data_IF_368571573928
#
_entry.id   IF_368571573928
#
_cell.length_a   1.000
_cell.length_b   1.000
_cell.length_c   1.000
_cell.angle_alpha   90.00
_cell.angle_beta   90.00
_cell.angle_gamma   90.00
#
_symmetry.space_group_name_H-M   'P 1'
#
loop_
_entity.id
_entity.type
_entity.pdbx_description
1 polymer ?
#
# COMPACT_ATOMS: atom_id res chain seq x y z
N UNK A 1 -24.39 -5.66 -12.73
CA UNK A 1 -23.45 -4.09 -12.66
C UNK A 1 -22.32 -4.55 -13.19
N UNK A 2 -21.99 -4.40 -14.57
CA UNK A 2 -20.59 -4.86 -15.31
C UNK A 2 -19.75 -3.34 -14.56
N UNK A 3 -18.52 -3.34 -14.26
CA UNK A 3 -17.49 -2.33 -14.13
C UNK A 3 -18.06 -1.26 -15.23
N UNK A 4 -17.85 -0.04 -15.12
CA UNK A 4 -17.66 0.92 -15.81
C UNK A 4 -16.85 0.44 -16.76
N UNK A 5 -17.35 0.97 -18.27
CA UNK A 5 -16.04 0.61 -19.07
C UNK A 5 -15.17 2.13 -18.96
N UNK A 6 -15.33 3.22 -18.32
CA UNK A 6 -14.54 4.14 -18.00
C UNK A 6 -13.24 3.65 -17.18
N UNK A 7 -13.61 2.70 -16.53
CA UNK A 7 -11.92 2.10 -15.55
C UNK A 7 -11.25 0.89 -16.42
N UNK A 8 -11.37 0.79 -17.71
CA UNK A 8 -10.88 -0.19 -18.20
C UNK A 8 -9.78 0.98 -19.17
N UNK A 9 -8.26 0.61 -19.07
CA UNK A 9 -7.50 0.80 -20.39
C UNK A 9 -7.07 -0.23 -21.55
N UNK A 10 -7.47 0.79 -22.59
CA UNK A 10 -7.29 0.04 -24.20
C UNK A 10 -5.88 -0.44 -23.71
N UNK A 11 -5.08 -1.58 -24.39
CA UNK A 11 -3.84 -1.23 -24.80
C UNK A 11 -3.20 -0.63 -26.45
N UNK A 12 -3.85 0.88 -26.33
CA UNK A 12 -3.22 1.96 -27.57
C UNK A 12 -2.79 2.84 -27.18
N UNK A 13 -2.26 3.47 -28.21
CA UNK A 13 -2.08 4.78 -28.11
C UNK A 13 -2.29 6.11 -27.62
N UNK A 14 -3.05 5.82 -27.30
CA UNK A 14 -4.39 6.99 -26.61
C UNK A 14 -4.79 6.71 -25.50
N UNK A 15 -4.37 5.33 -25.04
CA UNK A 15 -4.95 4.67 -23.55
C UNK A 15 -4.17 5.92 -21.99
N UNK A 16 -2.61 6.00 -22.59
CA UNK A 16 -2.09 6.29 -21.03
C UNK A 16 -2.83 7.39 -20.58
N UNK A 17 -3.38 8.74 -21.30
CA UNK A 17 -4.12 9.92 -21.24
C UNK A 17 -5.30 9.18 -20.87
N UNK A 18 -5.94 8.85 -21.61
CA UNK A 18 -7.48 8.31 -20.83
C UNK A 18 -7.60 7.67 -19.54
N UNK A 19 -7.03 6.53 -19.11
CA UNK A 19 -6.56 5.84 -18.16
C UNK A 19 -6.25 7.41 -17.10
N UNK A 20 -5.33 7.78 -16.84
CA UNK A 20 -4.66 8.67 -15.54
C UNK A 20 -5.84 9.51 -15.83
N UNK A 21 -6.28 10.26 -16.66
CA UNK A 21 -8.01 10.85 -16.36
C UNK A 21 -9.17 10.35 -15.25
N UNK A 22 -9.43 8.92 -15.86
CA UNK A 22 -10.53 8.13 -15.58
C UNK A 22 -9.88 7.65 -14.03
N UNK A 23 -8.24 7.91 -13.66
CA UNK A 23 -7.70 7.30 -12.26
C UNK A 23 -7.75 8.61 -11.46
N UNK A 24 -7.50 10.04 -12.32
CA UNK A 24 -7.90 11.14 -11.42
C UNK A 24 -9.36 11.36 -11.18
N UNK A 25 -10.32 10.82 -12.05
CA UNK A 25 -11.62 10.70 -11.45
C UNK A 25 -12.18 9.73 -10.61
N UNK A 26 -11.70 8.64 -10.73
CA UNK A 26 -11.83 8.32 -9.47
C UNK A 26 -11.06 8.24 -8.59
N UNK A 27 -10.10 8.72 -8.47
CA UNK A 27 -9.32 9.21 -7.30
C UNK A 27 -10.15 10.68 -6.80
N UNK A 28 -11.12 11.19 -7.22
CA UNK A 28 -11.96 12.62 -6.81
C UNK A 28 -13.64 11.60 -6.27
N UNK A 29 -13.82 10.79 -6.61
CA UNK A 29 -14.68 10.35 -5.92
C UNK A 29 -14.71 9.31 -4.88
N UNK A 30 -13.77 8.83 -4.40
CA UNK A 30 -12.97 8.25 -3.69
C UNK A 30 -12.67 9.29 -2.15
N UNK A 31 -12.08 10.28 -2.93
CA UNK A 31 -11.82 11.61 -1.68
C UNK A 31 -13.43 12.59 -1.03
N UNK A 32 -14.15 12.44 -2.14
CA UNK A 32 -16.01 12.67 -1.75
C UNK A 32 -16.54 11.66 -0.77
N UNK A 33 -15.98 10.58 -0.99
CA UNK A 33 -17.21 9.49 -0.42
C UNK A 33 -17.16 9.26 1.12
N UNK A 34 -18.39 9.44 1.40
CA UNK A 34 -19.22 9.07 2.81
C UNK A 34 -18.14 8.58 3.74
N UNK A 35 -17.53 8.95 4.81
CA UNK A 35 -16.44 8.24 5.84
C UNK A 35 -17.60 7.34 6.94
N UNK A 36 -18.88 7.32 6.53
CA UNK A 36 -19.36 6.33 7.45
C UNK A 36 -20.31 5.46 6.51
N UNK A 37 -20.40 5.22 5.20
CA UNK A 37 -20.81 5.02 4.35
C UNK A 37 -20.17 4.08 3.55
N UNK A 38 -19.43 4.86 2.67
CA UNK A 38 -17.83 4.25 1.73
C UNK A 38 -19.15 3.65 1.03
N UNK A 39 -19.79 4.04 0.27
CA UNK A 39 -20.40 3.19 -1.20
C UNK A 39 -19.66 3.31 -2.50
N UNK A 40 -18.61 4.76 -2.39
CA UNK A 40 -18.39 4.38 -3.43
C UNK A 40 -16.68 3.58 -3.09
N UNK A 41 -15.88 3.22 -2.15
CA UNK A 41 -15.29 2.12 -1.60
C UNK A 41 -15.72 0.59 -1.99
N UNK A 42 -16.96 0.30 -1.64
CA UNK A 42 -17.74 -0.54 -1.62
C UNK A 42 -17.98 -1.08 -3.31
N UNK A 43 -18.08 -0.54 -3.63
CA UNK A 43 -18.54 -1.03 -5.21
C UNK A 43 -17.27 -0.65 -5.93
N UNK A 44 -16.33 0.09 -6.08
CA UNK A 44 -15.09 -0.10 -6.21
C UNK A 44 -14.48 -1.34 -6.12
N UNK A 45 -14.50 -1.84 -5.04
CA UNK A 45 -14.20 -2.97 -4.51
C UNK A 45 -15.05 -4.27 -4.90
N UNK A 46 -15.90 -4.33 -5.20
CA UNK A 46 -16.95 -5.27 -5.35
C UNK A 46 -16.31 -5.50 -7.03
N UNK A 47 -16.47 -4.53 -7.91
CA UNK A 47 -15.35 -4.33 -9.63
C UNK A 47 -14.52 -5.30 -9.39
N UNK A 48 -13.51 -5.34 -8.45
CA UNK A 48 -12.23 -5.64 -8.52
C UNK A 48 -11.01 -4.92 -8.90
N UNK A 49 -11.24 -3.57 -9.10
CA UNK A 49 -10.54 -2.45 -10.02
C UNK A 49 -9.33 -2.81 -9.45
N UNK A 50 -8.54 -3.30 -8.16
CA UNK A 50 -7.36 -3.10 -7.78
C UNK A 50 -6.82 -4.12 -8.61
N UNK A 51 -7.26 -5.41 -8.60
CA UNK A 51 -6.61 -6.76 -9.15
C UNK A 51 -6.89 -6.73 -10.83
N UNK A 52 -7.44 -6.13 -11.31
CA UNK A 52 -8.26 -6.05 -12.81
C UNK A 52 -7.82 -5.12 -13.47
N UNK A 53 -7.35 -3.59 -12.87
CA UNK A 53 -6.97 -2.84 -13.79
C UNK A 53 -5.74 -1.71 -12.86
N UNK A 54 -6.03 -2.00 -11.37
CA UNK A 54 -4.49 -0.43 -10.68
C UNK A 54 -3.00 -1.41 -10.56
N UNK A 55 -3.57 -2.47 -10.71
CA UNK A 55 -2.67 -3.79 -10.45
C UNK A 55 -1.80 -3.91 -11.73
N UNK A 56 -2.29 -4.66 -13.11
CA UNK A 56 -1.71 -4.27 -14.12
C UNK A 56 -1.37 -3.49 -14.73
N UNK A 57 -2.00 -1.77 -14.62
CA UNK A 57 -1.13 -0.34 -14.77
C UNK A 57 -0.01 -0.28 -14.34
N UNK A 58 0.31 -0.42 -13.07
CA UNK A 58 1.32 -0.49 -12.37
C UNK A 58 2.31 -1.40 -13.36
N UNK A 59 2.26 -2.87 -13.46
CA UNK A 59 2.97 -3.62 -14.17
C UNK A 59 3.34 -3.46 -15.20
N UNK A 60 2.50 -2.69 -15.94
CA UNK A 60 2.72 -2.84 -17.61
C UNK A 60 2.78 -1.84 -18.32
N UNK A 61 3.09 -0.33 -17.50
CA UNK A 61 3.10 0.63 -17.38
C UNK A 61 4.14 1.75 -16.72
N UNK A 62 4.86 0.78 -16.36
CA UNK A 62 6.52 1.41 -15.74
C UNK A 62 6.97 2.32 -15.47
N UNK A 63 7.10 2.87 -17.39
CA UNK A 63 7.61 3.71 -17.73
C UNK A 63 7.33 5.05 -18.04
N UNK A 64 5.56 5.01 -17.66
CA UNK A 64 4.73 6.59 -17.29
C UNK A 64 4.67 6.38 -15.64
N UNK A 65 5.81 6.80 -15.28
CA UNK A 65 5.67 7.47 -13.72
C UNK A 65 4.88 8.18 -13.09
N UNK A 66 3.91 9.29 -14.17
CA UNK A 66 2.90 9.55 -13.46
C UNK A 66 1.65 8.92 -13.36
N UNK A 67 1.12 7.76 -14.62
CA UNK A 67 0.37 7.21 -14.44
C UNK A 67 0.59 6.22 -13.38
N UNK A 68 1.83 5.38 -13.23
CA UNK A 68 1.68 4.35 -12.08
C UNK A 68 1.67 5.23 -10.67
N UNK A 69 2.44 6.53 -10.67
CA UNK A 69 1.93 7.27 -8.97
C UNK A 69 0.50 7.71 -9.31
N UNK A 70 -0.35 8.10 -10.15
CA UNK A 70 -1.92 8.30 -9.91
C UNK A 70 -3.06 6.93 -9.67
N UNK A 71 -2.34 5.69 -9.96
CA UNK A 71 -2.64 4.55 -9.90
C UNK A 71 -2.18 3.87 -7.81
N UNK A 72 -1.20 4.26 -7.74
CA UNK A 72 -0.47 4.53 -6.31
C UNK A 72 -1.13 5.40 -5.47
N UNK A 73 -1.88 6.41 -5.75
CA UNK A 73 -2.55 7.46 -5.20
C UNK A 73 -3.72 6.94 -4.48
N UNK A 74 -4.76 6.07 -5.92
CA UNK A 74 -6.07 5.15 -5.76
C UNK A 74 -5.92 4.03 -4.79
N UNK A 75 -5.08 3.54 -5.13
CA UNK A 75 -4.33 2.31 -4.18
C UNK A 75 -4.70 2.83 -2.90
N UNK A 76 -3.50 4.00 -1.86
CA UNK A 76 -3.61 3.99 -1.11
C UNK A 76 -5.04 5.00 -0.80
N UNK A 77 -6.29 5.05 -1.29
CA UNK A 77 -7.57 5.77 -1.01
C UNK A 77 -8.34 4.50 -0.69
N UNK A 78 -8.16 3.24 -1.04
CA UNK A 78 -8.87 2.01 -1.29
C UNK A 78 -8.27 1.52 -0.04
N UNK A 79 -7.02 1.59 0.27
CA UNK A 79 -6.44 0.33 1.26
C UNK A 79 -6.67 1.68 2.76
N UNK A 80 -7.51 2.44 2.63
CA UNK A 80 -7.44 3.42 4.39
C UNK A 80 -8.25 2.44 5.49
N UNK A 81 -7.35 2.33 6.33
CA UNK A 81 -8.62 1.78 7.72
C UNK A 81 -10.03 1.92 8.06
N UNK A 82 -11.08 0.57 8.02
CA UNK A 82 -12.24 1.15 8.10
C UNK A 82 -12.22 1.75 9.85
N UNK A 83 -13.05 2.88 9.92
CA UNK A 83 -13.74 2.92 11.14
C UNK A 83 -14.74 1.79 12.24
N UNK A 84 -14.04 1.63 12.49
CA UNK A 84 -15.07 1.06 13.93
C UNK A 84 -16.40 1.23 14.21
N UNK A 85 -16.66 2.53 13.75
CA UNK A 85 -18.12 3.37 13.32
C UNK A 85 -18.70 3.87 12.14
N UNK A 86 -18.37 3.17 10.97
CA UNK A 86 -18.64 2.62 9.45
C UNK A 86 -19.72 1.31 9.79
N UNK A 87 -20.13 1.96 8.59
CA UNK A 87 -21.64 1.08 8.31
C UNK A 87 -20.99 -0.09 7.95
N UNK A 88 -21.65 -1.09 7.71
CA UNK A 88 -20.79 -3.05 6.97
C UNK A 88 -19.41 -3.43 7.61
N UNK A 89 -18.72 -2.80 8.54
CA UNK A 89 -17.18 -2.85 9.23
C UNK A 89 -16.35 -3.66 8.91
N UNK A 90 -16.96 -5.39 8.72
CA UNK A 90 -16.55 -6.40 8.65
C UNK A 90 -16.63 -6.87 6.96
N UNK A 91 -17.93 -6.52 5.95
CA UNK A 91 -17.58 -6.58 4.26
C UNK A 91 -16.54 -5.45 4.26
N UNK A 92 -16.38 -4.51 4.77
CA UNK A 92 -15.35 -3.48 4.45
C UNK A 92 -13.68 -4.02 4.79
N UNK A 93 -13.76 -5.11 5.88
CA UNK A 93 -12.56 -5.99 6.03
C UNK A 93 -11.94 -6.74 5.25
N UNK A 94 -13.53 -7.33 4.61
CA UNK A 94 -13.30 -8.64 3.29
C UNK A 94 -12.61 -7.80 2.25
N UNK A 95 -13.08 -7.36 2.17
CA UNK A 95 -12.83 -6.08 0.66
C UNK A 95 -11.03 -5.63 0.63
N UNK A 96 -10.93 -5.30 2.13
CA UNK A 96 -9.27 -4.87 2.57
C UNK A 96 -8.56 -6.23 2.25
N UNK A 97 -8.93 -7.16 2.37
CA UNK A 97 -8.17 -8.54 2.55
C UNK A 97 -8.05 -9.09 0.87
N UNK A 98 -9.33 -8.51 0.50
CA UNK A 98 -9.12 -8.86 -1.44
C UNK A 98 -7.85 -8.05 -1.74
N UNK A 99 -8.11 -6.73 -1.42
CA UNK A 99 -7.06 -5.38 -1.93
C UNK A 99 -5.61 -6.24 -1.59
N UNK A 100 -5.16 -6.75 -0.11
CA UNK A 100 -3.96 -7.21 0.49
C UNK A 100 -3.31 -8.35 -0.38
N UNK A 101 -4.62 -9.24 -0.83
CA UNK A 101 -4.34 -10.01 -1.35
C UNK A 101 -3.91 -10.05 -3.28
N UNK A 102 -4.51 -8.74 -3.77
CA UNK A 102 -3.77 -8.24 -4.95
C UNK A 102 -2.79 -7.86 -5.40
N UNK A 103 -2.35 -7.63 -3.96
CA UNK A 103 -0.66 -7.03 -3.85
C UNK A 103 0.24 -7.98 -3.50
N UNK A 104 -0.14 -8.70 -2.94
CA UNK A 104 0.92 -9.84 -1.95
C UNK A 104 1.68 -10.69 -3.45
N UNK A 105 0.96 -11.03 -4.38
CA UNK A 105 1.47 -11.56 -5.31
C UNK A 105 1.88 -11.21 -6.97
N UNK A 106 2.37 -10.16 -6.77
CA UNK A 106 2.61 -9.43 -7.94
C UNK A 106 4.03 -8.25 -8.05
N UNK A 107 4.17 -8.71 -9.44
CA UNK A 107 5.32 -7.57 -9.84
C UNK A 107 5.45 -6.10 -9.28
N UNK A 108 3.52 -5.79 -9.30
CA UNK A 108 3.17 -4.15 -8.47
C UNK A 108 4.26 -3.84 -7.45
N UNK A 109 4.61 -4.46 -6.41
CA UNK A 109 4.96 -4.15 -5.18
C UNK A 109 6.81 -3.38 -5.77
N UNK A 110 7.25 -4.21 -6.13
CA UNK A 110 8.96 -4.10 -6.92
C UNK A 110 8.70 -2.84 -7.55
N UNK A 111 7.58 -2.66 -8.67
CA UNK A 111 7.13 -1.35 -9.17
C UNK A 111 7.49 0.01 -8.26
N UNK A 112 6.17 -0.08 -7.43
CA UNK A 112 5.90 0.84 -6.65
C UNK A 112 7.21 1.19 -5.54
N UNK A 113 8.04 0.23 -5.32
CA UNK A 113 9.52 0.79 -4.31
C UNK A 113 10.15 1.54 -5.05
N UNK A 114 10.28 1.07 -6.94
CA UNK A 114 11.23 1.34 -7.42
C UNK A 114 10.91 3.07 -7.75
N UNK A 115 9.83 3.71 -7.58
CA UNK A 115 9.56 5.34 -7.57
C UNK A 115 10.56 6.00 -6.53
N UNK A 116 10.90 5.20 -5.75
CA UNK A 116 11.51 6.14 -4.96
C UNK A 116 12.96 5.86 -4.73
N UNK A 117 13.07 5.28 -6.41
CA UNK A 117 15.23 5.45 -6.48
C UNK A 117 15.49 6.99 -6.50
N UNK A 118 14.61 7.97 -7.66
CA UNK A 118 15.20 9.36 -7.39
C UNK A 118 15.03 9.94 -6.12
N UNK A 119 14.32 9.64 -5.42
CA UNK A 119 14.07 10.16 -3.93
C UNK A 119 15.18 10.14 -2.92
N UNK A 120 15.76 9.11 -3.32
CA UNK A 120 16.81 8.06 -2.32
C UNK A 120 18.01 8.70 -3.21
N UNK A 121 18.36 8.72 -4.04
CA UNK A 121 19.46 9.45 -4.98
C UNK A 121 19.56 11.11 -4.33
N UNK A 122 18.66 11.58 -4.17
CA UNK A 122 18.50 12.91 -4.08
C UNK A 122 18.78 13.32 -2.75
N UNK A 123 18.15 11.99 -1.45
CA UNK A 123 18.54 12.02 -0.10
C UNK A 123 19.87 12.23 0.12
N UNK A 124 20.67 11.13 -0.73
CA UNK A 124 22.19 10.78 -0.22
C UNK A 124 22.70 11.97 -0.83
N UNK A 125 22.80 12.88 -1.97
CA UNK A 125 23.35 14.14 -2.31
C UNK A 125 22.76 15.44 -2.08
N UNK A 126 21.95 15.08 -0.85
CA UNK A 126 21.39 16.51 0.11
C UNK A 126 20.59 17.68 -0.99
N UNK A 127 20.22 16.88 -1.98
CA UNK A 127 19.27 17.72 -2.58
C UNK A 127 17.60 17.04 -2.74
N UNK A 128 17.54 16.58 -1.53
CA UNK A 128 15.91 16.26 -1.20
C UNK A 128 14.95 17.19 -0.99
N UNK A 129 13.92 16.81 -1.77
CA UNK A 129 12.73 17.93 -2.51
C UNK A 129 11.66 17.83 -1.80
N UNK A 130 10.03 18.58 -1.57
CA UNK A 130 9.30 18.39 -0.93
C UNK A 130 8.44 17.83 -2.08
N UNK A 131 8.86 17.39 -3.20
CA UNK A 131 8.06 16.59 -4.41
C UNK A 131 8.54 15.29 -4.20
N UNK A 132 9.93 14.88 -3.74
CA UNK A 132 10.40 13.60 -3.43
C UNK A 132 9.96 13.36 -2.09
N UNK A 133 9.52 14.08 -0.96
CA UNK A 133 8.88 13.73 0.46
C UNK A 133 7.89 13.77 -0.02
N UNK A 134 7.22 14.23 -0.91
CA UNK A 134 5.42 13.77 -1.24
C UNK A 134 5.26 12.02 -1.77
N UNK A 135 6.15 11.53 -2.58
CA UNK A 135 6.35 10.71 -2.98
C UNK A 135 6.99 9.26 -1.92
N UNK A 136 7.65 9.73 -1.42
CA UNK A 136 8.32 9.08 0.07
C UNK A 136 6.94 9.01 0.52
N UNK A 137 6.05 9.64 1.72
CA UNK A 137 4.65 9.00 1.94
C UNK A 137 3.75 9.20 1.53
N UNK A 138 3.67 9.16 0.05
CA UNK A 138 2.24 8.35 -0.67
C UNK A 138 3.21 6.82 -0.89
N UNK A 139 4.59 6.31 -1.30
CA UNK A 139 4.56 5.24 -0.95
C UNK A 139 4.77 4.66 0.78
N UNK A 140 5.15 5.24 1.58
CA UNK A 140 5.11 4.84 3.13
C UNK A 140 3.82 4.52 3.36
N UNK A 141 2.92 5.23 3.28
CA UNK A 141 1.43 5.28 3.38
C UNK A 141 0.59 4.30 2.80
N UNK A 142 1.23 3.65 1.71
CA UNK A 142 0.37 2.78 0.83
C UNK A 142 0.84 1.60 1.61
N UNK A 143 1.92 1.22 2.25
CA UNK A 143 2.68 0.61 3.15
C UNK A 143 2.03 0.37 4.01
N UNK A 144 2.07 1.27 5.34
CA UNK A 144 1.38 1.29 6.17
C UNK A 144 -0.07 0.85 6.08
N UNK A 145 -0.67 1.20 5.27
CA UNK A 145 -2.08 0.88 4.88
C UNK A 145 -2.29 -0.69 4.97
N UNK A 146 -1.74 -1.45 4.22
CA UNK A 146 -1.86 -2.85 4.09
C UNK A 146 -0.78 -3.80 4.81
N UNK A 147 -0.26 -3.24 5.50
CA UNK A 147 0.32 -3.34 7.03
C UNK A 147 -0.65 -3.35 7.84
N UNK A 148 -1.73 -2.86 8.13
CA UNK A 148 -2.83 -2.41 9.11
C UNK A 148 -3.85 -3.29 8.81
N UNK A 149 -3.63 -4.13 7.66
CA UNK A 149 -4.71 -5.10 7.39
C UNK A 149 -4.59 -6.20 7.89
N UNK A 150 -4.95 -6.99 9.13
CA UNK A 150 -4.62 -7.85 10.00
C UNK A 150 -5.95 -8.49 10.89
N UNK A 151 -7.13 -7.42 11.36
CA UNK A 151 -7.98 -8.02 11.41
C UNK A 151 -8.73 -9.34 10.53
N UNK A 152 -9.35 -10.22 11.22
CA UNK A 152 -10.04 -11.54 10.42
C UNK A 152 -11.48 -11.35 11.36
N UNK A 153 -12.11 -11.26 10.61
CA UNK A 153 -14.01 -11.18 11.24
C UNK A 153 -14.06 -12.45 11.29
N UNK A 154 -15.52 -12.71 12.39
CA UNK A 154 -16.42 -13.36 12.78
C UNK A 154 -16.73 -14.34 11.62
N UNK A 155 -17.24 -14.25 10.08
CA UNK A 155 -17.64 -14.69 9.13
C UNK A 155 -16.41 -15.49 8.42
N UNK A 156 -15.16 -15.11 8.56
CA UNK A 156 -13.79 -14.95 8.15
C UNK A 156 -13.31 -16.48 8.87
N UNK A 157 -13.78 -16.20 10.17
CA UNK A 157 -12.90 -17.26 10.99
C UNK A 157 -14.08 -18.29 10.75
N UNK A 158 -15.33 -18.48 10.95
CA UNK A 158 -16.74 -19.39 10.52
C UNK A 158 -16.14 -20.40 9.26
N UNK A 159 -15.68 -19.31 8.06
CA UNK A 159 -15.31 -19.90 6.70
C UNK A 159 -14.14 -20.99 6.98
N UNK A 160 -13.19 -20.94 7.92
CA UNK A 160 -11.96 -21.27 7.97
C UNK A 160 -11.11 -20.75 7.21
N UNK A 161 -10.89 -19.67 6.38
CA UNK A 161 -9.88 -18.53 5.82
C UNK A 161 -9.22 -18.09 6.91
N UNK A 162 -9.02 -18.00 8.22
CA UNK A 162 -8.23 -17.45 9.07
C UNK A 162 -6.67 -17.91 8.87
N UNK A 163 -6.59 -19.37 8.61
CA UNK A 163 -5.38 -19.68 8.21
C UNK A 163 -4.52 -19.04 7.09
N UNK A 164 -5.70 -18.95 6.21
CA UNK A 164 -5.09 -18.37 4.87
C UNK A 164 -4.66 -17.08 4.82
N UNK A 165 -5.78 -16.38 5.11
CA UNK A 165 -4.97 -14.44 5.89
C UNK A 165 -4.05 -14.33 6.32
N UNK A 166 -4.28 -15.50 7.58
CA UNK A 166 -2.77 -15.33 8.42
C UNK A 166 -1.30 -15.16 7.49
N UNK A 167 -1.61 -16.34 6.69
CA UNK A 167 -0.14 -16.35 5.57
C UNK A 167 -0.40 -15.50 5.20
N UNK A 168 -1.08 -15.03 4.07
CA UNK A 168 -1.20 -13.72 3.35
C UNK A 168 -0.36 -12.21 3.96
N UNK A 169 -0.71 -12.43 5.35
CA UNK A 169 -0.15 -11.20 6.22
C UNK A 169 1.49 -11.25 6.21
N UNK A 170 2.02 -12.66 6.47
CA UNK A 170 3.46 -13.38 6.53
C UNK A 170 3.99 -13.28 5.28
N UNK A 171 3.13 -13.51 4.04
CA UNK A 171 3.64 -13.48 2.47
C UNK A 171 3.92 -11.87 2.38
N UNK A 172 3.35 -10.72 2.42
CA UNK A 172 3.32 -9.49 2.38
C UNK A 172 4.43 -9.43 2.86
N UNK A 173 4.31 -9.17 4.54
CA UNK A 173 5.85 -9.33 5.10
C UNK A 173 7.02 -9.58 4.83
N UNK A 174 6.95 -10.89 3.78
CA UNK A 174 8.02 -11.39 3.26
C UNK A 174 8.49 -10.52 1.93
N UNK A 175 7.32 -10.35 1.07
CA UNK A 175 7.62 -9.10 -0.17
C UNK A 175 8.51 -7.76 0.40
N UNK A 176 7.82 -7.15 1.29
CA UNK A 176 8.51 -6.37 1.82
C UNK A 176 9.99 -6.43 1.73
N UNK A 177 9.97 -7.40 2.40
CA UNK A 177 12.00 -8.07 2.42
C UNK A 177 12.44 -8.01 1.32
N UNK A 178 12.12 -8.97 0.86
CA UNK A 178 12.19 -8.99 -0.58
C UNK A 178 12.42 -7.83 -1.47
N UNK A 179 11.64 -7.09 -1.21
CA UNK A 179 11.77 -5.70 -2.20
C UNK A 179 12.32 -4.45 -1.97
N UNK A 180 13.50 -4.74 -0.44
CA UNK A 180 14.20 -4.10 0.44
C UNK A 180 13.31 -2.90 1.12
N UNK A 181 12.34 -2.78 1.03
CA UNK A 181 11.12 -2.22 1.42
C UNK A 181 11.44 -1.83 3.01
N UNK A 182 12.54 -2.50 4.11
CA UNK A 182 12.32 -2.93 5.12
C UNK A 182 13.91 -2.10 5.19
N UNK A 183 15.26 -1.88 4.73
CA UNK A 183 16.21 -1.40 4.44
C UNK A 183 15.97 0.00 4.37
N UNK A 184 14.89 0.67 3.59
CA UNK A 184 14.35 1.97 3.08
C UNK A 184 14.32 2.35 4.00
N UNK A 185 12.72 1.97 4.84
CA UNK A 185 12.42 2.59 6.32
C UNK A 185 13.02 2.94 7.32
N UNK A 186 14.38 1.58 7.41
CA UNK A 186 14.99 2.22 8.05
C UNK A 186 15.63 3.35 7.95
N UNK A 187 16.54 3.34 6.48
CA UNK A 187 17.61 5.20 6.22
C UNK A 187 16.47 5.57 5.93
N UNK A 188 15.17 5.69 5.79
CA UNK A 188 14.50 7.10 6.33
C UNK A 188 14.11 7.57 7.85
N UNK A 189 14.35 6.20 8.28
CA UNK A 189 14.38 6.66 10.11
C UNK A 189 15.19 6.93 10.42
N UNK A 190 16.63 7.28 9.58
CA UNK A 190 17.79 7.31 10.16
C UNK A 190 18.07 9.21 9.75
N UNK A 191 17.08 9.70 8.69
CA UNK A 191 17.12 11.00 8.36
C UNK A 191 15.85 12.09 8.83
N UNK A 192 15.23 11.11 9.82
CA UNK A 192 13.83 12.06 10.69
C UNK A 192 14.81 13.46 11.29
N UNK A 193 15.78 13.54 11.65
CA UNK A 193 16.01 14.44 12.42
C UNK A 193 16.77 15.68 12.10
N UNK A 194 16.83 15.31 10.34
CA UNK A 194 17.85 16.30 10.03
C UNK A 194 17.07 17.77 9.43
N UNK A 195 18.01 18.44 9.56
CA UNK A 195 17.88 20.18 9.16
C UNK A 195 16.88 20.32 8.37
N UNK A 196 17.06 19.77 7.43
CA UNK A 196 15.62 20.19 6.44
C UNK A 196 14.36 20.05 6.90
N UNK A 197 14.37 19.14 7.53
CA UNK A 197 12.60 19.58 8.15
C UNK A 197 11.32 18.53 7.66
N UNK A 198 11.76 17.86 6.19
CA UNK A 198 10.92 17.37 5.44
C UNK A 198 10.47 16.24 6.52
N UNK A 199 11.18 15.00 6.99
CA UNK A 199 10.91 13.66 7.52
C UNK A 199 10.11 13.71 8.71
N UNK A 200 10.59 14.94 9.64
CA UNK A 200 10.23 15.54 10.83
C UNK A 200 8.85 15.22 11.26
N UNK A 201 7.72 15.27 10.21
CA UNK A 201 6.32 15.28 10.23
C UNK A 201 5.94 13.90 10.07
N UNK A 202 7.19 12.98 9.40
CA UNK A 202 6.64 11.13 9.32
C UNK A 202 6.67 10.58 10.41
N UNK A 203 7.19 11.18 11.74
CA UNK A 203 7.61 9.92 12.79
C UNK A 203 6.29 9.60 13.17
N UNK A 204 4.96 10.09 13.16
CA UNK A 204 3.91 8.91 13.17
C UNK A 204 3.59 8.04 12.43
N UNK A 205 3.72 8.41 11.14
CA UNK A 205 3.76 6.89 10.18
C UNK A 205 4.59 6.31 10.01
N UNK A 206 5.88 6.44 10.49
CA UNK A 206 6.97 5.45 10.40
C UNK A 206 7.06 4.33 11.86
N UNK A 207 6.46 5.09 12.89
CA UNK A 207 5.84 4.76 14.02
C UNK A 207 4.81 3.61 14.20
N UNK A 208 3.88 4.03 13.45
CA UNK A 208 2.37 3.17 12.43
C UNK A 208 2.86 1.90 12.02
N UNK A 209 4.07 2.69 10.66
CA UNK A 209 4.52 0.81 10.06
C UNK A 209 5.30 0.33 11.58
N UNK A 210 6.31 0.83 11.87
CA UNK A 210 6.73 -0.13 12.97
C UNK A 210 5.86 -0.51 13.97
N UNK A 211 4.23 -0.54 14.51
CA UNK A 211 3.47 -1.33 14.89
C UNK A 211 2.90 -2.15 14.24
N UNK A 212 2.56 -1.90 13.11
CA UNK A 212 2.03 -3.11 11.78
C UNK A 212 3.08 -4.06 11.97
N UNK A 213 4.39 -3.64 11.92
CA UNK A 213 5.62 -4.94 11.57
C UNK A 213 5.44 -6.08 12.72
N UNK A 214 5.61 -5.26 14.04
CA UNK A 214 5.11 -6.02 14.95
C UNK A 214 4.17 -6.30 15.75
N UNK A 215 3.01 -6.08 15.77
CA UNK A 215 1.54 -6.37 15.84
C UNK A 215 1.28 -7.67 16.21
N UNK A 216 0.90 -8.22 17.28
CA UNK A 216 0.74 -9.42 17.40
C UNK A 216 1.85 -10.18 17.68
N UNK A 217 3.52 -10.43 17.84
CA UNK A 217 4.20 -11.08 17.53
C UNK A 217 4.89 -10.65 18.86
N UNK A 218 5.69 -12.43 19.41
CA UNK A 218 6.13 -12.09 20.89
C UNK A 218 7.18 -11.60 20.77
N UNK A 219 8.02 -10.38 21.30
CA UNK A 219 9.39 -9.87 21.41
C UNK A 219 10.21 -10.82 21.94
N UNK A 220 9.72 -12.00 22.30
CA UNK A 220 11.31 -13.10 23.51
C UNK A 220 11.00 -14.08 21.95
N UNK A 221 10.17 -14.45 21.31
CA UNK A 221 10.22 -15.28 19.96
C UNK A 221 11.21 -14.61 18.85
N UNK A 222 11.04 -13.48 18.59
CA UNK A 222 11.54 -12.44 17.70
C UNK A 222 13.69 -12.74 18.34
N UNK A 223 13.69 -11.84 19.80
CA UNK A 223 14.90 -12.31 19.86
C UNK A 223 15.98 -13.15 20.20
N UNK A 224 15.08 -14.63 20.35
CA UNK A 224 15.06 -15.96 20.67
C UNK A 224 15.55 -16.19 19.20
N UNK A 225 15.52 -15.94 18.27
CA UNK A 225 16.47 -15.98 17.12
C UNK A 225 17.72 -15.46 16.70
N UNK A 226 18.41 -15.43 17.98
CA UNK A 226 19.98 -15.75 17.23
C UNK A 226 20.28 -16.74 16.39
N UNK A 227 20.91 -16.80 15.23
CA UNK A 227 21.64 -17.84 14.39
C UNK A 227 22.70 -18.30 16.42
N UNK A 228 22.60 -19.70 16.54
CA UNK A 228 23.45 -20.27 17.49
C UNK A 228 24.52 -20.74 16.22
N UNK A 229 25.45 -19.71 16.30
CA UNK A 229 26.61 -20.29 15.08
C UNK A 229 27.59 -19.40 14.18
N UNK A 230 26.77 -17.90 14.08
CA UNK A 230 27.92 -17.17 13.79
C UNK A 230 28.76 -16.52 15.06
N UNK A 231 29.87 -16.86 14.75
CA UNK A 231 31.47 -16.59 15.29
C UNK A 231 31.73 -15.91 14.40
N UNK A 232 32.22 -14.60 14.42
CA UNK A 232 33.49 -13.48 13.94
C UNK A 232 34.08 -13.66 14.98
#
# INVERSE_FOLDING_TARGET
>A
FRSPPAVRCPLTSAAPRVCADNLKDLQRLLRRDDPERREVFKQVCKWRIASRDLVPIIENYQSDRNLVITAVKVLVFLTMPVDPSSEDVAQQIEYLWDLKAALTRNVAIAVIVSLLEDPLDHLERTSFTEDDWKLVQLVLTLFRNVLAIQEITLPQKASGEATQLLYLADSFLELMFKENMMDLILVLAQHIDEPSGYLKHENLLLLEIFHYLFLGRDPELIAKVRPEGSKV
#
